data_IF_429622468911
#
_entry.id   IF_429622468911
#
_cell.length_a   1.000
_cell.length_b   1.000
_cell.length_c   1.000
_cell.angle_alpha   90.00
_cell.angle_beta   90.00
_cell.angle_gamma   90.00
#
_symmetry.space_group_name_H-M   'P 1'
#
loop_
_entity.id
_entity.type
_entity.pdbx_description
1 polymer ?
2 non-polymer ?
3 non-polymer ?
4 non-polymer ?
5 non-polymer ?
6 water ?
#
# COMPACT_ATOMS: atom_id res chain seq x y z
N UNK A 1 16.03 9.86 8.92
CA UNK A 1 16.48 10.21 10.33
C UNK A 1 15.92 11.59 10.65
N UNK A 2 15.57 11.82 11.92
CA UNK A 2 14.84 13.04 12.37
C UNK A 2 15.71 14.32 12.14
N UNK A 3 15.08 15.48 11.99
CA UNK A 3 15.83 16.76 11.85
C UNK A 3 16.59 17.11 13.14
N UNK A 7 14.59 22.00 13.43
CA UNK A 7 14.04 22.10 12.08
C UNK A 7 12.95 21.09 11.73
N UNK A 8 12.67 20.99 10.43
CA UNK A 8 11.66 20.05 9.90
C UNK A 8 12.30 19.13 8.84
N UNK A 9 12.19 17.85 9.09
CA UNK A 9 12.63 16.89 8.12
C UNK A 9 11.57 16.76 7.03
N UNK A 10 12.02 16.35 5.84
CA UNK A 10 11.08 15.97 4.78
C UNK A 10 10.29 14.79 5.33
N UNK A 11 8.98 14.79 5.12
CA UNK A 11 8.12 13.75 5.67
C UNK A 11 7.47 12.95 4.56
N UNK A 12 7.69 11.64 4.58
CA UNK A 12 7.16 10.74 3.58
C UNK A 12 6.25 9.67 4.16
N UNK A 13 5.03 9.60 3.64
CA UNK A 13 4.05 8.55 4.00
C UNK A 13 4.14 7.46 2.97
N UNK A 14 4.35 6.24 3.42
CA UNK A 14 4.44 5.08 2.53
C UNK A 14 3.31 4.12 2.86
N UNK A 15 2.48 3.86 1.87
CA UNK A 15 1.37 2.91 1.96
C UNK A 15 1.89 1.49 2.22
N UNK A 16 1.07 0.64 2.87
CA UNK A 16 1.45 -0.71 3.11
C UNK A 16 0.93 -1.61 2.00
N UNK A 17 -0.37 -1.84 1.90
CA UNK A 17 -0.88 -2.78 0.89
C UNK A 17 -0.68 -2.24 -0.52
N UNK A 18 -0.07 -3.08 -1.35
CA UNK A 18 0.17 -2.75 -2.75
C UNK A 18 1.45 -1.97 -2.98
N UNK A 19 2.17 -1.64 -1.92
CA UNK A 19 3.40 -0.83 -1.96
C UNK A 19 4.53 -1.51 -1.20
N UNK A 20 4.29 -1.87 0.07
CA UNK A 20 5.23 -2.66 0.84
C UNK A 20 4.88 -4.14 0.83
N UNK A 21 3.57 -4.45 0.96
CA UNK A 21 3.08 -5.82 1.14
C UNK A 21 2.27 -6.18 -0.11
N UNK A 22 2.52 -7.39 -0.61
CA UNK A 22 1.90 -7.83 -1.88
C UNK A 22 0.50 -8.42 -1.61
N UNK A 23 -0.44 -7.53 -1.45
CA UNK A 23 -1.87 -7.85 -1.27
C UNK A 23 -2.40 -8.61 -2.49
N UNK A 24 -2.08 -8.15 -3.71
CA UNK A 24 -2.69 -8.77 -4.90
C UNK A 24 -2.21 -10.19 -5.11
N UNK A 25 -0.91 -10.40 -4.98
CA UNK A 25 -0.35 -11.74 -5.12
C UNK A 25 -0.75 -12.70 -4.03
N UNK A 26 -0.79 -12.18 -2.80
CA UNK A 26 -1.22 -12.97 -1.66
C UNK A 26 -2.67 -13.38 -1.79
N UNK A 27 -3.51 -12.45 -2.19
CA UNK A 27 -4.93 -12.72 -2.45
C UNK A 27 -5.08 -13.85 -3.47
N UNK A 28 -4.42 -13.70 -4.62
CA UNK A 28 -4.59 -14.71 -5.69
C UNK A 28 -4.14 -16.08 -5.26
N UNK A 29 -3.00 -16.17 -4.60
CA UNK A 29 -2.51 -17.46 -4.14
C UNK A 29 -3.48 -18.14 -3.19
N UNK A 30 -3.98 -17.39 -2.21
CA UNK A 30 -4.89 -17.97 -1.24
C UNK A 30 -6.26 -18.27 -1.81
N UNK A 31 -6.70 -17.45 -2.73
CA UNK A 31 -8.00 -17.66 -3.39
C UNK A 31 -7.94 -18.98 -4.21
N UNK A 32 -6.89 -19.15 -4.99
CA UNK A 32 -6.77 -20.39 -5.81
C UNK A 32 -6.66 -21.64 -4.96
N UNK A 33 -5.95 -21.57 -3.85
CA UNK A 33 -5.81 -22.68 -2.93
C UNK A 33 -7.10 -23.04 -2.22
N UNK A 34 -7.91 -22.04 -1.85
CA UNK A 34 -9.15 -22.31 -1.12
C UNK A 34 -10.32 -22.69 -2.05
N UNK A 35 -10.33 -22.11 -3.23
CA UNK A 35 -11.40 -22.23 -4.22
C UNK A 35 -10.84 -22.71 -5.57
N UNK A 36 -10.23 -23.90 -5.58
CA UNK A 36 -9.52 -24.39 -6.79
C UNK A 36 -10.40 -24.59 -8.01
N UNK A 37 -11.71 -24.77 -7.82
CA UNK A 37 -12.60 -24.99 -8.96
C UNK A 37 -13.29 -23.72 -9.45
N UNK A 38 -12.94 -22.55 -8.86
CA UNK A 38 -13.56 -21.33 -9.32
C UNK A 38 -12.65 -20.64 -10.35
N UNK A 39 -13.24 -19.85 -11.27
CA UNK A 39 -12.37 -19.03 -12.13
C UNK A 39 -11.72 -17.91 -11.27
N UNK A 40 -10.64 -17.35 -11.79
CA UNK A 40 -9.89 -16.29 -11.06
C UNK A 40 -9.40 -15.25 -12.07
N UNK A 41 -8.78 -14.18 -11.57
CA UNK A 41 -8.27 -13.09 -12.41
C UNK A 41 -6.78 -13.13 -12.29
N UNK A 42 -6.08 -13.41 -13.38
CA UNK A 42 -4.63 -13.30 -13.38
C UNK A 42 -4.24 -11.85 -13.06
N UNK A 43 -3.10 -11.68 -12.40
CA UNK A 43 -2.65 -10.35 -11.95
C UNK A 43 -2.58 -9.37 -13.10
N UNK A 44 -2.03 -9.82 -14.25
CA UNK A 44 -1.94 -8.95 -15.42
C UNK A 44 -3.27 -8.41 -15.90
N UNK A 45 -4.35 -9.16 -15.61
CA UNK A 45 -5.71 -8.79 -16.03
C UNK A 45 -6.52 -8.02 -14.98
N UNK A 46 -5.91 -7.72 -13.84
CA UNK A 46 -6.61 -6.94 -12.82
C UNK A 46 -6.92 -5.52 -13.32
N UNK A 47 -8.17 -5.09 -13.13
CA UNK A 47 -8.63 -3.77 -13.49
C UNK A 47 -9.54 -3.25 -12.36
N UNK A 48 -9.31 -2.02 -11.97
CA UNK A 48 -10.09 -1.40 -10.92
C UNK A 48 -9.48 -1.71 -9.54
N UNK A 49 -9.57 -0.75 -8.62
CA UNK A 49 -8.97 -0.93 -7.31
C UNK A 49 -9.55 -2.09 -6.53
N UNK A 50 -10.85 -2.31 -6.63
CA UNK A 50 -11.53 -3.24 -5.75
C UNK A 50 -11.56 -4.66 -6.32
N UNK A 51 -10.76 -5.54 -5.72
CA UNK A 51 -10.69 -6.90 -6.17
C UNK A 51 -12.09 -7.56 -6.21
N UNK A 52 -12.89 -7.36 -5.17
CA UNK A 52 -14.17 -8.11 -5.10
C UNK A 52 -15.15 -7.68 -6.22
N UNK A 53 -15.02 -6.44 -6.69
CA UNK A 53 -15.92 -5.96 -7.77
C UNK A 53 -15.62 -6.67 -9.08
N UNK A 54 -14.33 -6.85 -9.38
CA UNK A 54 -13.98 -7.59 -10.59
C UNK A 54 -14.35 -9.08 -10.48
N UNK A 55 -14.16 -9.66 -9.29
CA UNK A 55 -14.51 -11.05 -9.05
C UNK A 55 -16.04 -11.24 -9.15
N UNK A 56 -16.78 -10.28 -8.64
CA UNK A 56 -18.23 -10.33 -8.67
C UNK A 56 -18.80 -10.36 -10.07
N UNK A 57 -18.11 -9.72 -11.02
CA UNK A 57 -18.55 -9.71 -12.42
C UNK A 57 -18.20 -11.02 -13.15
N UNK A 58 -17.21 -11.73 -12.60
CA UNK A 58 -16.73 -12.98 -13.18
C UNK A 58 -17.73 -14.13 -13.00
N UNK A 59 -18.31 -14.24 -11.80
CA UNK A 59 -19.35 -15.25 -11.53
C UNK A 59 -20.14 -14.85 -10.28
N UNK A 60 -21.44 -15.14 -10.23
CA UNK A 60 -22.22 -14.84 -9.03
C UNK A 60 -21.70 -15.55 -7.77
N UNK A 61 -21.62 -14.84 -6.65
CA UNK A 61 -21.11 -15.41 -5.41
C UNK A 61 -19.62 -15.22 -5.17
N UNK A 62 -18.88 -14.86 -6.22
CA UNK A 62 -17.42 -14.76 -6.09
C UNK A 62 -16.98 -13.57 -5.31
N UNK A 63 -17.76 -12.50 -5.28
CA UNK A 63 -17.42 -11.37 -4.44
C UNK A 63 -17.30 -11.82 -2.96
N UNK A 64 -18.27 -12.60 -2.50
CA UNK A 64 -18.27 -13.08 -1.11
C UNK A 64 -17.13 -14.03 -0.83
N UNK A 65 -16.81 -14.88 -1.80
CA UNK A 65 -15.68 -15.76 -1.65
C UNK A 65 -14.36 -14.95 -1.59
N UNK A 66 -14.21 -13.94 -2.46
CA UNK A 66 -13.02 -13.07 -2.41
C UNK A 66 -12.89 -12.43 -1.01
N UNK A 67 -13.99 -11.89 -0.50
CA UNK A 67 -13.96 -11.21 0.81
C UNK A 67 -13.45 -12.13 1.90
N UNK A 68 -13.87 -13.39 1.84
CA UNK A 68 -13.50 -14.37 2.86
C UNK A 68 -11.99 -14.59 2.92
N UNK A 69 -11.29 -14.29 1.82
CA UNK A 69 -9.82 -14.42 1.83
C UNK A 69 -9.16 -13.38 2.71
N UNK A 70 -9.51 -12.12 2.51
CA UNK A 70 -8.90 -11.08 3.34
C UNK A 70 -9.44 -10.99 4.73
N UNK A 71 -10.60 -11.55 5.03
CA UNK A 71 -11.07 -11.61 6.40
C UNK A 71 -10.44 -12.76 7.21
N UNK A 72 -9.70 -13.65 6.56
CA UNK A 72 -9.16 -14.80 7.26
C UNK A 72 -7.92 -14.50 8.07
N UNK A 73 -7.79 -15.20 9.19
CA UNK A 73 -6.58 -15.13 10.00
C UNK A 73 -5.33 -15.39 9.13
N UNK A 74 -4.29 -14.62 9.38
CA UNK A 74 -3.01 -14.75 8.69
C UNK A 74 -2.95 -14.23 7.29
N UNK A 75 -4.05 -13.69 6.77
CA UNK A 75 -3.97 -13.13 5.44
C UNK A 75 -2.94 -11.98 5.38
N UNK A 76 -3.14 -10.96 6.20
CA UNK A 76 -2.21 -9.82 6.23
C UNK A 76 -0.83 -10.23 6.69
N UNK A 77 -0.75 -11.03 7.73
CA UNK A 77 0.56 -11.36 8.27
C UNK A 77 1.47 -12.08 7.26
N UNK A 78 0.87 -12.95 6.44
CA UNK A 78 1.64 -13.80 5.51
C UNK A 78 1.87 -13.13 4.15
N UNK A 79 1.46 -11.88 3.97
CA UNK A 79 1.78 -11.21 2.71
C UNK A 79 3.30 -11.12 2.57
N UNK A 80 3.77 -11.33 1.34
CA UNK A 80 5.20 -11.15 1.07
C UNK A 80 5.49 -9.69 0.77
N UNK A 81 6.69 -9.21 1.14
CA UNK A 81 7.08 -7.87 0.70
C UNK A 81 7.25 -7.78 -0.82
N UNK A 82 6.90 -6.64 -1.37
CA UNK A 82 7.23 -6.37 -2.76
C UNK A 82 8.73 -6.36 -2.93
N UNK A 83 9.24 -6.76 -4.12
CA UNK A 83 10.70 -6.67 -4.32
C UNK A 83 11.21 -5.23 -4.10
N UNK A 84 12.30 -5.14 -3.36
CA UNK A 84 12.95 -3.88 -3.11
C UNK A 84 12.34 -3.01 -2.00
N UNK A 85 11.13 -3.38 -1.53
CA UNK A 85 10.40 -2.47 -0.64
C UNK A 85 11.08 -2.31 0.73
N UNK A 86 11.48 -3.43 1.32
CA UNK A 86 12.12 -3.37 2.63
C UNK A 86 13.47 -2.60 2.58
N UNK A 87 14.27 -2.94 1.57
CA UNK A 87 15.55 -2.32 1.40
C UNK A 87 15.41 -0.80 1.19
N UNK A 88 14.45 -0.42 0.33
CA UNK A 88 14.24 1.00 0.00
C UNK A 88 13.79 1.82 1.20
N UNK A 89 12.77 1.28 1.91
CA UNK A 89 12.27 2.04 3.05
C UNK A 89 13.28 2.10 4.22
N UNK A 90 14.05 1.03 4.45
CA UNK A 90 15.14 1.11 5.45
C UNK A 90 16.15 2.18 5.06
N UNK A 91 16.50 2.26 3.78
CA UNK A 91 17.47 3.25 3.35
C UNK A 91 16.86 4.63 3.50
N UNK A 92 15.62 4.77 3.03
CA UNK A 92 14.94 6.05 3.12
C UNK A 92 14.87 6.63 4.53
N UNK A 93 14.55 5.74 5.50
CA UNK A 93 14.42 6.16 6.89
C UNK A 93 15.76 6.61 7.49
N UNK A 94 16.84 6.04 6.98
CA UNK A 94 18.22 6.35 7.44
C UNK A 94 18.77 7.67 6.88
N UNK A 95 18.12 8.24 5.87
CA UNK A 95 18.62 9.47 5.23
C UNK A 95 18.49 10.65 6.15
N UNK A 96 19.47 11.55 6.07
CA UNK A 96 19.36 12.78 6.86
C UNK A 96 18.10 13.54 6.52
N UNK A 97 17.50 14.18 7.53
CA UNK A 97 16.37 15.09 7.34
C UNK A 97 15.21 14.41 6.60
N UNK A 98 14.93 13.17 6.96
CA UNK A 98 13.89 12.42 6.32
C UNK A 98 13.15 11.56 7.37
N UNK A 99 11.86 11.79 7.55
CA UNK A 99 11.03 11.04 8.48
C UNK A 99 10.03 10.22 7.64
N UNK A 100 10.02 8.92 7.84
CA UNK A 100 9.17 7.99 7.11
C UNK A 100 8.11 7.43 8.04
N UNK A 101 6.85 7.48 7.60
CA UNK A 101 5.74 6.82 8.29
C UNK A 101 5.11 5.80 7.36
N UNK A 102 4.69 4.65 7.90
CA UNK A 102 3.91 3.67 7.17
C UNK A 102 2.45 4.01 7.43
N UNK A 103 1.74 4.47 6.40
CA UNK A 103 0.38 5.01 6.53
C UNK A 103 -0.59 4.09 5.81
N UNK A 104 -1.35 3.32 6.59
CA UNK A 104 -2.10 2.18 6.09
C UNK A 104 -3.55 2.18 6.58
N UNK A 105 -4.50 1.85 5.71
CA UNK A 105 -5.91 1.74 6.10
C UNK A 105 -6.26 0.29 6.38
N UNK A 106 -6.67 -0.04 7.60
CA UNK A 106 -7.06 -1.40 7.88
C UNK A 106 -8.45 -1.67 7.32
N UNK A 107 -8.76 -2.95 7.05
CA UNK A 107 -10.11 -3.32 6.69
C UNK A 107 -11.08 -3.15 7.85
N UNK A 108 -12.39 -3.10 7.53
CA UNK A 108 -13.44 -2.86 8.54
C UNK A 108 -13.48 -3.99 9.55
N UNK A 109 -13.29 -5.23 9.12
CA UNK A 109 -13.22 -6.38 10.03
C UNK A 109 -11.88 -6.34 10.77
N UNK A 110 -11.94 -6.00 12.05
CA UNK A 110 -10.78 -5.63 12.83
C UNK A 110 -10.17 -6.73 13.66
N UNK A 111 -10.71 -7.95 13.58
CA UNK A 111 -10.23 -9.03 14.46
C UNK A 111 -8.74 -9.33 14.33
N UNK A 112 -8.28 -9.39 13.06
CA UNK A 112 -6.91 -9.77 12.76
C UNK A 112 -6.06 -8.65 12.15
N UNK A 113 -6.68 -7.80 11.32
CA UNK A 113 -5.92 -6.96 10.42
C UNK A 113 -4.98 -5.97 11.16
N UNK A 114 -5.51 -5.15 12.11
CA UNK A 114 -4.58 -4.21 12.78
C UNK A 114 -3.43 -4.95 13.46
N UNK A 115 -3.74 -5.99 14.25
CA UNK A 115 -2.68 -6.75 14.89
C UNK A 115 -1.63 -7.24 13.88
N UNK A 116 -2.13 -7.85 12.82
CA UNK A 116 -1.20 -8.48 11.85
C UNK A 116 -0.32 -7.44 11.13
N UNK A 117 -0.85 -6.23 10.93
CA UNK A 117 -0.02 -5.20 10.33
C UNK A 117 1.13 -4.76 11.24
N UNK A 118 0.88 -4.63 12.56
CA UNK A 118 2.00 -4.38 13.50
C UNK A 118 2.98 -5.51 13.49
N UNK A 119 2.47 -6.75 13.51
CA UNK A 119 3.35 -7.93 13.52
C UNK A 119 4.19 -8.00 12.25
N UNK A 120 3.60 -7.62 11.12
CA UNK A 120 4.32 -7.66 9.81
C UNK A 120 5.45 -6.62 9.80
N UNK A 121 5.17 -5.42 10.29
CA UNK A 121 6.20 -4.39 10.37
C UNK A 121 7.33 -4.82 11.31
N UNK A 122 7.00 -5.40 12.48
CA UNK A 122 8.05 -5.88 13.35
C UNK A 122 8.96 -6.92 12.65
N UNK A 123 8.33 -7.82 11.95
CA UNK A 123 9.00 -8.89 11.22
C UNK A 123 10.00 -8.36 10.19
N UNK A 124 9.56 -7.42 9.35
CA UNK A 124 10.40 -6.96 8.21
C UNK A 124 11.24 -5.74 8.47
N UNK A 125 10.82 -4.86 9.37
CA UNK A 125 11.53 -3.66 9.70
C UNK A 125 12.11 -3.53 11.11
N UNK A 126 11.68 -4.43 11.99
CA UNK A 126 12.16 -4.47 13.35
C UNK A 126 11.33 -3.67 14.33
N UNK A 127 11.50 -3.98 15.62
CA UNK A 127 10.78 -3.28 16.67
C UNK A 127 10.79 -1.75 16.64
N UNK A 128 11.93 -1.14 16.28
CA UNK A 128 11.96 0.32 16.38
C UNK A 128 11.10 1.00 15.30
N UNK A 129 10.77 0.27 14.25
CA UNK A 129 9.93 0.84 13.20
C UNK A 129 8.44 0.87 13.57
N UNK A 130 8.05 0.19 14.66
CA UNK A 130 6.67 0.21 15.07
C UNK A 130 6.21 1.62 15.39
N UNK A 131 7.12 2.50 15.89
CA UNK A 131 6.84 3.92 16.23
C UNK A 131 6.38 4.70 14.99
N UNK A 132 6.63 4.16 13.77
CA UNK A 132 6.37 4.86 12.50
C UNK A 132 5.05 4.49 11.85
N UNK A 133 4.24 3.66 12.51
CA UNK A 133 2.99 3.18 11.89
C UNK A 133 1.84 4.15 12.22
N UNK A 134 1.09 4.52 11.18
CA UNK A 134 -0.15 5.27 11.31
C UNK A 134 -1.28 4.46 10.65
N UNK A 135 -2.26 4.02 11.43
CA UNK A 135 -3.43 3.32 10.89
C UNK A 135 -4.58 4.34 10.78
N UNK A 136 -5.14 4.52 9.60
CA UNK A 136 -6.22 5.47 9.38
C UNK A 136 -6.98 5.07 8.16
N UNK A 137 -8.30 5.31 8.15
CA UNK A 137 -9.12 5.19 6.93
C UNK A 137 -9.15 6.50 6.16
N UNK A 138 -8.52 7.55 6.68
CA UNK A 138 -8.46 8.85 6.02
C UNK A 138 -7.03 9.34 6.03
N UNK A 139 -6.37 9.25 4.88
CA UNK A 139 -5.01 9.67 4.76
C UNK A 139 -4.85 11.18 4.51
N UNK A 140 -5.96 11.84 4.14
CA UNK A 140 -5.94 13.29 3.91
C UNK A 140 -5.72 14.10 5.15
N UNK A 141 -6.02 13.52 6.35
CA UNK A 141 -5.80 14.23 7.62
C UNK A 141 -4.38 13.99 8.18
N UNK A 142 -3.54 13.24 7.47
CA UNK A 142 -2.16 13.03 7.83
C UNK A 142 -1.29 13.98 6.99
N UNK A 143 -0.56 14.86 7.65
CA UNK A 143 0.24 15.86 6.93
C UNK A 143 1.64 15.35 6.62
N UNK A 144 2.10 15.65 5.39
CA UNK A 144 3.41 15.19 4.95
C UNK A 144 3.75 15.91 3.65
N UNK A 145 4.98 15.70 3.20
CA UNK A 145 5.38 16.20 1.87
C UNK A 145 4.97 15.29 0.72
N UNK A 146 5.00 13.98 0.97
CA UNK A 146 4.72 12.96 -0.03
C UNK A 146 3.89 11.82 0.56
N UNK A 147 3.04 11.26 -0.28
CA UNK A 147 2.32 10.03 -0.01
C UNK A 147 2.55 9.10 -1.21
N UNK A 148 3.15 7.94 -0.98
CA UNK A 148 3.43 6.94 -2.00
C UNK A 148 2.42 5.81 -1.83
N UNK A 149 1.48 5.67 -2.75
CA UNK A 149 0.27 4.86 -2.56
C UNK A 149 -0.29 4.44 -3.88
N UNK A 150 -0.70 3.17 -4.00
CA UNK A 150 -1.20 2.60 -5.26
C UNK A 150 -2.66 2.93 -5.59
N UNK A 151 -3.41 3.57 -4.67
CA UNK A 151 -4.80 3.88 -4.94
C UNK A 151 -4.87 5.18 -5.75
N UNK A 152 -5.56 5.17 -6.89
CA UNK A 152 -5.58 6.42 -7.67
C UNK A 152 -6.28 7.58 -7.00
N UNK A 153 -7.41 7.31 -6.38
CA UNK A 153 -8.26 8.34 -5.75
C UNK A 153 -8.14 8.33 -4.25
N UNK A 154 -7.40 9.29 -3.68
CA UNK A 154 -7.21 9.34 -2.24
C UNK A 154 -7.94 10.58 -1.70
N UNK A 155 -9.03 10.35 -1.00
CA UNK A 155 -9.88 11.45 -0.55
C UNK A 155 -10.29 11.26 0.89
N UNK A 156 -10.89 12.29 1.47
CA UNK A 156 -11.25 12.23 2.88
C UNK A 156 -11.71 13.60 3.36
N UNK A 157 -11.60 13.81 4.67
CA UNK A 157 -12.10 15.03 5.31
C UNK A 157 -11.36 16.31 4.95
N UNK A 158 -10.12 16.23 4.50
CA UNK A 158 -9.32 17.37 4.18
C UNK A 158 -9.34 17.58 2.66
N UNK A 159 -9.96 18.69 2.18
CA UNK A 159 -10.06 18.82 0.73
C UNK A 159 -8.76 19.16 0.05
N UNK A 160 -7.80 19.74 0.79
CA UNK A 160 -6.50 20.10 0.28
C UNK A 160 -5.36 19.49 1.13
N UNK A 161 -5.09 18.20 0.92
CA UNK A 161 -3.99 17.56 1.65
C UNK A 161 -2.64 18.24 1.39
N UNK A 162 -1.76 18.20 2.37
CA UNK A 162 -0.45 18.80 2.27
C UNK A 162 0.52 18.01 1.42
N UNK A 163 0.30 16.71 1.31
CA UNK A 163 1.20 15.86 0.56
C UNK A 163 0.92 15.92 -0.94
N UNK A 164 1.99 15.67 -1.69
CA UNK A 164 1.86 15.25 -3.10
C UNK A 164 1.72 13.71 -3.13
N UNK A 165 0.66 13.25 -3.77
CA UNK A 165 0.39 11.82 -3.96
C UNK A 165 1.15 11.35 -5.17
N UNK A 166 2.12 10.47 -4.94
CA UNK A 166 2.86 9.77 -5.99
C UNK A 166 2.22 8.40 -6.13
N UNK A 167 1.74 8.08 -7.33
CA UNK A 167 1.02 6.85 -7.61
C UNK A 167 2.02 5.70 -7.77
N UNK A 168 1.96 4.72 -6.88
CA UNK A 168 2.80 3.56 -6.98
C UNK A 168 2.15 2.57 -7.93
N UNK A 169 2.88 2.10 -8.96
CA UNK A 169 2.26 1.24 -9.93
C UNK A 169 1.85 -0.13 -9.37
N UNK A 170 0.66 -0.55 -9.81
CA UNK A 170 0.10 -1.88 -9.57
C UNK A 170 -0.59 -2.33 -10.86
N UNK A 171 -0.85 -3.63 -11.02
CA UNK A 171 -1.55 -4.04 -12.28
C UNK A 171 -2.89 -3.34 -12.44
N UNK A 172 -3.61 -3.11 -11.30
CA UNK A 172 -4.90 -2.47 -11.40
C UNK A 172 -4.86 -1.00 -11.87
N UNK A 173 -3.68 -0.32 -11.75
CA UNK A 173 -3.62 1.10 -12.10
C UNK A 173 -2.64 1.36 -13.27
N UNK A 174 -2.02 0.32 -13.84
CA UNK A 174 -0.85 0.54 -14.70
C UNK A 174 -1.20 1.28 -15.99
N UNK A 175 -2.46 1.19 -16.44
CA UNK A 175 -2.85 1.79 -17.71
C UNK A 175 -3.39 3.18 -17.54
N UNK A 176 -3.55 3.62 -16.30
CA UNK A 176 -4.18 4.92 -16.04
C UNK A 176 -3.38 6.11 -16.45
N UNK A 177 -4.00 6.94 -17.28
CA UNK A 177 -3.44 8.25 -17.53
C UNK A 177 -3.77 9.18 -16.37
N UNK A 178 -2.75 9.83 -15.84
CA UNK A 178 -2.90 10.79 -14.74
C UNK A 178 -2.94 12.23 -15.26
N UNK A 179 -3.70 13.08 -14.59
CA UNK A 179 -3.70 14.53 -14.82
C UNK A 179 -2.35 15.18 -14.43
N UNK A 180 -1.63 15.76 -15.40
CA UNK A 180 -0.43 16.52 -15.03
C UNK A 180 -0.74 17.48 -13.85
N UNK A 181 0.14 17.72 -12.87
CA UNK A 181 1.49 17.23 -12.84
C UNK A 181 1.61 15.98 -11.96
N UNK A 182 0.56 15.15 -11.89
CA UNK A 182 0.66 13.89 -11.12
C UNK A 182 1.70 12.94 -11.70
N UNK A 183 2.43 12.22 -10.85
CA UNK A 183 3.46 11.32 -11.29
C UNK A 183 3.44 9.96 -10.56
N UNK A 184 4.27 9.03 -11.04
CA UNK A 184 4.35 7.66 -10.54
C UNK A 184 5.68 7.27 -9.99
N UNK A 185 5.68 6.25 -9.12
CA UNK A 185 6.87 5.52 -8.74
C UNK A 185 6.52 4.20 -9.36
N UNK A 186 7.31 3.71 -10.33
CA UNK A 186 6.97 2.45 -11.03
C UNK A 186 7.06 1.17 -10.21
N UNK A 187 8.04 1.17 -9.34
CA UNK A 187 8.46 0.05 -8.50
C UNK A 187 9.53 0.59 -7.56
N UNK A 188 9.94 -0.21 -6.57
CA UNK A 188 11.00 0.24 -5.69
C UNK A 188 12.38 0.28 -6.34
N UNK A 189 12.49 -0.35 -7.52
CA UNK A 189 13.73 -0.27 -8.31
C UNK A 189 13.85 1.08 -9.00
N UNK A 190 12.71 1.77 -9.15
CA UNK A 190 12.64 3.11 -9.75
C UNK A 190 13.29 4.13 -8.80
N UNK A 191 13.58 5.30 -9.32
CA UNK A 191 14.38 6.31 -8.62
C UNK A 191 13.60 7.11 -7.60
N UNK A 192 13.32 6.46 -6.45
CA UNK A 192 12.58 7.12 -5.37
C UNK A 192 13.39 8.26 -4.74
N UNK A 193 14.72 8.16 -4.74
CA UNK A 193 15.48 9.26 -4.14
C UNK A 193 15.34 10.57 -4.93
N UNK A 194 15.27 10.49 -6.26
CA UNK A 194 15.01 11.69 -7.06
C UNK A 194 13.67 12.33 -6.78
N UNK A 195 12.63 11.51 -6.53
CA UNK A 195 11.34 12.05 -6.17
C UNK A 195 11.44 12.78 -4.82
N UNK A 196 12.04 12.14 -3.83
CA UNK A 196 12.22 12.83 -2.53
C UNK A 196 13.01 14.13 -2.67
N UNK A 197 14.10 14.06 -3.42
CA UNK A 197 14.97 15.24 -3.56
C UNK A 197 14.27 16.42 -4.20
N UNK A 198 13.31 16.13 -5.09
CA UNK A 198 12.53 17.17 -5.72
C UNK A 198 11.66 17.99 -4.78
N UNK A 199 11.41 17.47 -3.57
CA UNK A 199 10.57 18.13 -2.56
C UNK A 199 11.36 18.82 -1.48
N UNK A 200 12.67 18.62 -1.47
CA UNK A 200 13.55 19.22 -0.46
C UNK A 200 13.83 20.67 -0.79
N UNK A 201 14.09 21.50 0.26
CA UNK A 201 14.61 22.83 -0.03
C UNK A 201 16.08 22.70 -0.42
X LIG B 1 -2.47 0.40 -1.17
X LIG C 1 2.68 -4.72 -11.73
X LIG C 1 2.01 -4.35 -13.10
X LIG C 1 3.14 -3.61 -10.87
X LIG C 1 0.96 -5.74 -13.80
X LIG D 1 -10.30 -5.41 1.09
X LIG D 1 -10.37 -5.09 -0.44
X LIG D 1 -9.52 -4.87 -3.03
X LIG D 1 -2.93 -0.62 3.17
X LIG D 1 -3.62 0.23 2.20
X LIG D 1 -3.28 0.12 0.79
X LIG D 1 -4.02 1.58 2.74
X LIG D 1 -5.31 -0.51 2.25
X LIG D 1 -6.17 -0.87 0.66
X LIG D 1 -6.07 -2.69 0.69
X LIG D 1 -6.94 -3.24 -0.26
X LIG D 1 -8.13 -3.83 0.11
X LIG D 1 -6.63 -3.26 -1.60
X LIG D 1 -5.58 -2.79 -2.01
X LIG D 1 -7.51 -3.83 -2.50
X LIG D 1 -8.76 -4.40 -2.15
X LIG D 1 -9.07 -4.41 -0.86
X LIG D 1 -11.56 -4.41 -0.69
X LIG D 1 -11.53 -4.71 1.65
X LIG D 1 -11.07 -3.41 2.06
X LIG D 1 -12.44 -4.62 0.43
X LIG D 1 -13.38 -3.48 0.44
X LIG D 1 -12.75 -2.23 0.96
X LIG D 1 -12.06 -2.37 2.21
X LIG D 1 -13.26 -2.71 3.60
X LIG D 1 -13.92 -4.04 3.47
X LIG D 1 -12.53 -2.52 4.85
X LIG D 1 -14.25 -1.51 3.42
X LIG D 1 -11.31 -1.16 2.48
X LIG D 1 -10.07 -1.20 3.12
X LIG D 1 -9.39 -0.04 3.42
X LIG D 1 -9.91 1.17 3.06
X LIG D 1 -11.11 1.26 2.38
X LIG D 1 -11.81 0.09 2.11
X LIG E 1 13.07 8.06 12.76
X LIG E 1 12.16 8.63 13.75
X LIG E 1 12.67 8.67 11.40
X LIG E 1 13.69 9.54 10.85
X LIG E 1 12.29 7.54 10.44
X LIG E 1 12.37 7.97 9.15
X LIG F 1 4.80 18.23 5.93
X LIG F 1 6.09 17.76 6.34
X LIG F 1 4.73 19.70 5.61
X LIG F 1 5.96 20.28 5.09
X LIG F 1 3.57 19.80 4.63
X LIG F 1 3.63 20.98 3.80
#
# INVERSE_FOLDING_TARGET
>A
SNAASGGRALRVLVDMDGVLADFEGGFLRKFRARFPDQPFIALEDRRGFWVSEQYGRLRPGLSEKAISIWESKNFFFELEPLPGAVEAVKEMASLQNTDVFICTSPIKMFKYCPYEKYAWVEKYFGPDFLEQIVLTRDKTVVSADLLIDDRPDITGAEPTPSWEHVLFTACHNQHLQLQPPRRRLHSWADDWKAILDSKRPC
>B hetero
1 MG MG
>C hetero
1 BME C1 C2 O1 S2
>D hetero
1 EJ8 C2' C1' O2 O9 P2 O10 O11 C18 S1 C17 C5 C4 C6 O6 N1 C8 N9 O4' C3' O3' C4' C5' O7 CAB P OP1 OP2 OP3 C2 CAA C9 C10 C11 C12
>E hetero
1 GOL C1 O1 C2 O2 C3 O3
>F hetero
1 GOL C1 O1 C2 O2 C3 O3
#
